data_IF_869245936263
#
_entry.id   IF_869245936263
#
_cell.length_a   1.000
_cell.length_b   1.000
_cell.length_c   1.000
_cell.angle_alpha   90.00
_cell.angle_beta   90.00
_cell.angle_gamma   90.00
#
_symmetry.space_group_name_H-M   'P 1'
#
loop_
_entity.id
_entity.type
_entity.pdbx_description
1 polymer ?
#
# COMPACT_ATOMS: atom_id res chain seq x y z
N UNK A 1 -36.15 -14.31 65.48
CA UNK A 1 -34.91 -14.17 64.85
C UNK A 1 -34.07 -15.65 65.31
N UNK A 2 -34.67 -16.63 63.83
CA UNK A 2 -34.72 -18.24 64.30
C UNK A 2 -32.44 -17.96 63.88
N UNK A 3 -31.57 -18.12 64.97
CA UNK A 3 -30.56 -18.18 64.67
C UNK A 3 -30.25 -19.94 63.62
N UNK A 4 -29.85 -19.33 62.18
CA UNK A 4 -28.89 -20.23 61.93
C UNK A 4 -28.07 -21.10 61.83
N UNK A 5 -28.26 -21.97 62.05
CA UNK A 5 -27.46 -23.10 62.48
C UNK A 5 -26.22 -23.41 61.82
N UNK A 6 -24.50 -23.66 62.72
CA UNK A 6 -23.43 -23.62 61.94
C UNK A 6 -23.72 -24.45 60.99
N UNK A 7 -24.10 -25.61 60.41
CA UNK A 7 -24.08 -26.64 59.97
C UNK A 7 -25.23 -25.66 58.31
N UNK A 8 -26.24 -24.65 58.53
CA UNK A 8 -26.67 -24.08 57.44
C UNK A 8 -25.76 -22.96 57.06
N UNK A 9 -24.72 -22.45 57.77
CA UNK A 9 -23.45 -21.38 57.02
C UNK A 9 -23.02 -22.13 56.71
N UNK A 10 -22.36 -23.68 57.01
CA UNK A 10 -21.25 -24.64 56.14
C UNK A 10 -21.59 -24.77 55.10
N UNK A 11 -23.28 -25.22 54.75
CA UNK A 11 -23.70 -25.50 53.76
C UNK A 11 -23.90 -24.39 52.79
N UNK A 12 -24.13 -22.88 53.27
CA UNK A 12 -24.81 -21.79 52.41
C UNK A 12 -22.93 -21.26 51.82
N UNK A 13 -22.12 -21.56 52.25
CA UNK A 13 -20.38 -21.05 51.73
C UNK A 13 -20.26 -22.37 50.83
N UNK A 14 -20.70 -23.71 51.00
CA UNK A 14 -20.24 -24.59 50.26
C UNK A 14 -21.02 -24.30 48.89
N UNK A 15 -22.12 -24.07 48.88
CA UNK A 15 -23.26 -23.55 47.88
C UNK A 15 -22.52 -22.59 47.26
N UNK A 16 -22.02 -21.41 47.52
CA UNK A 16 -21.47 -20.10 47.09
C UNK A 16 -19.88 -20.47 46.41
N UNK A 17 -19.65 -21.69 47.03
CA UNK A 17 -18.26 -21.75 46.44
C UNK A 17 -18.56 -22.67 44.84
N UNK A 18 -19.70 -23.85 44.95
CA UNK A 18 -19.70 -24.25 43.86
C UNK A 18 -20.12 -23.09 43.23
N UNK A 19 -21.25 -22.05 43.57
CA UNK A 19 -21.80 -21.19 42.36
C UNK A 19 -20.37 -20.20 41.84
N UNK A 20 -19.92 -19.98 42.71
CA UNK A 20 -18.69 -19.22 41.88
C UNK A 20 -17.62 -19.71 40.91
N UNK A 21 -18.28 -20.89 41.25
CA UNK A 21 -16.48 -22.20 40.66
C UNK A 21 -17.05 -22.51 39.18
N UNK A 22 -18.75 -22.44 39.69
CA UNK A 22 -19.61 -22.78 38.04
C UNK A 22 -19.53 -21.31 37.20
N UNK A 23 -19.46 -20.13 37.48
CA UNK A 23 -19.79 -18.85 36.83
C UNK A 23 -18.52 -18.82 36.76
N UNK A 24 -16.93 -19.21 36.90
CA UNK A 24 -15.77 -19.34 36.35
C UNK A 24 -15.74 -20.09 35.10
N UNK A 25 -16.09 -21.17 35.28
CA UNK A 25 -15.67 -21.93 34.21
C UNK A 25 -17.35 -21.91 33.15
N UNK A 26 -18.27 -20.99 33.37
CA UNK A 26 -18.84 -20.63 32.69
C UNK A 26 -18.09 -19.16 31.86
N UNK A 27 -18.07 -18.54 32.48
CA UNK A 27 -16.79 -16.86 31.45
C UNK A 27 -15.87 -17.83 31.07
N UNK A 28 -14.96 -18.68 31.75
CA UNK A 28 -13.88 -19.29 31.01
C UNK A 28 -14.21 -20.28 29.77
N UNK A 29 -15.45 -20.54 29.44
CA UNK A 29 -16.12 -21.22 28.16
C UNK A 29 -16.76 -20.24 27.50
N UNK A 30 -17.10 -19.00 28.01
CA UNK A 30 -17.44 -18.19 26.89
C UNK A 30 -15.94 -17.41 26.37
N UNK A 31 -15.03 -17.24 27.39
CA UNK A 31 -13.65 -16.50 26.64
C UNK A 31 -13.06 -17.33 25.78
N UNK A 32 -12.79 -18.54 26.16
CA UNK A 32 -12.52 -19.52 24.89
C UNK A 32 -13.09 -19.94 23.85
N UNK A 33 -14.67 -19.31 23.78
CA UNK A 33 -15.23 -19.40 22.59
C UNK A 33 -15.28 -17.69 21.59
N UNK A 34 -14.72 -17.05 22.52
CA UNK A 34 -14.31 -15.96 21.80
C UNK A 34 -13.28 -15.86 21.45
N UNK A 35 -12.13 -16.87 21.28
CA UNK A 35 -11.31 -16.72 20.60
C UNK A 35 -11.57 -17.00 19.41
N UNK A 36 -10.85 -16.24 18.33
CA UNK A 36 -10.70 -16.79 16.80
C UNK A 36 -10.89 -17.92 16.34
N UNK A 37 -11.25 -18.59 16.12
CA UNK A 37 -11.66 -20.05 15.69
C UNK A 37 -10.97 -20.30 14.14
N UNK A 38 -10.25 -19.55 13.38
CA UNK A 38 -9.80 -19.40 11.98
C UNK A 38 -8.94 -17.85 11.72
N UNK A 39 -8.25 -17.65 10.70
CA UNK A 39 -7.28 -16.73 10.32
C UNK A 39 -8.82 -15.78 9.76
N UNK A 40 -9.56 -16.02 9.12
CA UNK A 40 -11.06 -14.39 8.69
C UNK A 40 -11.32 -14.82 9.91
N UNK A 41 -12.03 -14.85 10.75
CA UNK A 41 -12.68 -15.13 12.30
C UNK A 41 -10.93 -13.77 12.56
N UNK A 42 -10.21 -14.17 13.39
CA UNK A 42 -9.26 -13.54 13.76
C UNK A 42 -8.94 -11.92 13.00
N UNK A 43 -8.98 -11.99 11.59
CA UNK A 43 -8.87 -10.59 11.16
C UNK A 43 -10.29 -9.77 11.23
N UNK A 44 -11.67 -10.60 10.96
CA UNK A 44 -12.66 -9.92 11.16
C UNK A 44 -12.58 -9.49 12.53
N UNK A 45 -12.02 -10.10 13.68
CA UNK A 45 -12.13 -9.76 15.27
C UNK A 45 -10.81 -8.50 15.28
N UNK A 46 -10.23 -8.35 14.53
CA UNK A 46 -9.20 -7.23 14.47
C UNK A 46 -9.75 -5.85 13.58
N UNK A 47 -10.50 -6.06 12.67
CA UNK A 47 -11.26 -4.97 11.89
C UNK A 47 -12.64 -4.33 12.51
N UNK A 48 -12.98 -5.72 13.41
CA UNK A 48 -14.10 -5.22 14.01
C UNK A 48 -15.50 -5.46 13.11
N UNK A 49 -15.31 -6.65 12.03
CA UNK A 49 -16.26 -6.59 11.11
C UNK A 49 -16.66 -7.84 11.43
N UNK A 50 -18.21 -8.49 10.88
CA UNK A 50 -18.30 -9.69 10.76
C UNK A 50 -18.08 -10.43 9.99
N UNK A 51 -16.96 -11.76 10.34
CA UNK A 51 -16.50 -12.97 9.14
C UNK A 51 -17.11 -12.69 7.85
N UNK A 52 -18.37 -13.27 8.07
CA UNK A 52 -19.37 -13.82 6.74
C UNK A 52 -19.41 -12.11 6.08
N UNK A 53 -19.75 -11.22 6.14
CA UNK A 53 -19.24 -9.46 5.61
C UNK A 53 -17.87 -9.29 5.05
N UNK A 54 -16.80 -9.61 5.92
CA UNK A 54 -15.61 -9.75 5.52
C UNK A 54 -15.22 -10.44 4.67
N UNK A 55 -15.35 -11.48 4.29
CA UNK A 55 -15.07 -12.43 3.40
C UNK A 55 -15.72 -11.85 2.45
N UNK A 56 -17.34 -11.84 2.50
CA UNK A 56 -17.53 -10.94 0.66
C UNK A 56 -17.19 -10.05 0.67
N UNK A 57 -17.05 -9.34 1.01
CA UNK A 57 -16.44 -7.95 0.80
C UNK A 57 -14.55 -7.78 0.55
N UNK A 58 -13.92 -8.42 0.90
CA UNK A 58 -12.43 -9.02 0.59
C UNK A 58 -12.76 -9.58 -0.83
N UNK A 59 -13.35 -10.44 -1.18
CA UNK A 59 -13.79 -11.33 -2.74
C UNK A 59 -14.14 -10.14 -3.41
N UNK A 60 -15.08 -9.22 -3.25
CA UNK A 60 -15.32 -8.20 -4.10
C UNK A 60 -14.59 -7.39 -4.49
N UNK A 61 -13.88 -7.40 -3.67
CA UNK A 61 -13.19 -5.78 -4.11
C UNK A 61 -11.75 -6.71 -4.10
N UNK A 62 -10.80 -6.48 -3.14
CA UNK A 62 -8.89 -6.74 -3.22
C UNK A 62 -8.51 -7.75 -3.33
N UNK A 63 -9.48 -8.98 -3.28
CA UNK A 63 -9.10 -10.53 -3.47
C UNK A 63 -10.25 -10.99 -4.50
N UNK A 64 -10.65 -10.20 -5.17
CA UNK A 64 -11.67 -10.79 -6.59
C UNK A 64 -11.07 -12.16 -7.29
N UNK A 65 -9.67 -12.00 -7.56
CA UNK A 65 -8.83 -12.85 -8.61
C UNK A 65 -8.89 -13.98 -7.14
N UNK A 66 -9.54 -14.53 -6.39
CA UNK A 66 -9.21 -15.98 -5.37
C UNK A 66 -10.49 -16.54 -5.96
N UNK A 67 -9.96 -17.85 -6.55
CA UNK A 67 -10.52 -18.65 -7.55
C UNK A 67 -11.30 -19.67 -6.53
N UNK A 68 -10.03 -20.12 -5.20
CA UNK A 68 -11.12 -21.15 -4.09
C UNK A 68 -10.96 -20.33 -3.15
N UNK A 69 -11.56 -21.27 -1.91
CA UNK A 69 -11.43 -20.89 -0.25
C UNK A 69 -9.90 -21.26 0.25
N UNK A 70 -9.03 -22.08 -0.30
CA UNK A 70 -7.70 -22.27 -0.10
C UNK A 70 -6.92 -21.00 -0.24
N UNK A 71 -6.88 -20.50 -1.53
CA UNK A 71 -6.48 -19.29 -2.28
C UNK A 71 -6.77 -18.09 -0.77
N UNK A 72 -7.96 -17.77 -1.03
CA UNK A 72 -8.50 -16.91 0.01
C UNK A 72 -7.71 -17.00 1.91
N UNK A 73 -7.76 -18.25 2.08
CA UNK A 73 -7.28 -18.42 3.29
C UNK A 73 -5.66 -18.40 3.21
N UNK A 74 -5.10 -18.93 2.30
CA UNK A 74 -3.84 -18.39 2.36
C UNK A 74 -3.61 -16.96 2.69
N UNK A 75 -4.36 -15.84 2.10
CA UNK A 75 -4.04 -14.49 2.12
C UNK A 75 -4.48 -13.90 3.63
N UNK A 76 -5.32 -14.72 4.19
CA UNK A 76 -5.69 -14.36 5.19
C UNK A 76 -4.81 -14.44 6.13
N UNK A 77 -4.11 -15.66 6.29
CA UNK A 77 -3.07 -16.12 7.27
C UNK A 77 -2.00 -15.36 6.80
N UNK A 78 -1.08 -14.47 5.94
CA UNK A 78 -0.21 -13.74 5.80
C UNK A 78 -0.63 -12.47 6.20
N UNK A 79 -1.55 -12.08 5.68
CA UNK A 79 -2.49 -10.86 6.05
C UNK A 79 -2.15 -11.03 7.80
N UNK A 80 -2.58 -11.58 8.45
CA UNK A 80 -2.74 -11.75 9.91
C UNK A 80 -1.50 -11.95 10.85
N UNK A 81 -0.51 -12.71 9.94
CA UNK A 81 0.91 -12.82 10.40
C UNK A 81 1.74 -11.22 10.60
N UNK A 82 1.52 -10.61 9.14
CA UNK A 82 2.09 -9.35 9.58
C UNK A 82 1.05 -8.27 10.00
N UNK A 83 0.26 -8.47 10.15
CA UNK A 83 -0.99 -7.67 10.65
C UNK A 83 -1.74 -6.68 9.21
N UNK A 84 -1.34 -6.65 8.58
CA UNK A 84 -1.76 -6.20 7.01
C UNK A 84 -3.46 -5.92 6.90
N UNK A 85 -3.88 -5.00 6.76
CA UNK A 85 -5.55 -4.62 6.20
C UNK A 85 -5.37 -4.52 4.61
N UNK A 86 -6.37 -5.74 4.05
CA UNK A 86 -6.23 -5.82 2.47
C UNK A 86 -7.36 -4.61 1.80
N UNK A 87 -7.88 -4.22 3.06
CA UNK A 87 -8.70 -3.10 2.59
C UNK A 87 -8.17 -2.08 2.44
N UNK A 88 -7.08 -1.41 2.91
CA UNK A 88 -6.29 -0.77 2.68
C UNK A 88 -5.28 -0.47 1.73
N UNK A 89 -5.42 -1.22 0.90
CA UNK A 89 -4.47 -2.11 0.08
C UNK A 89 -2.98 -2.31 0.29
N UNK A 90 -3.03 -2.51 1.71
CA UNK A 90 -1.18 -2.93 2.20
C UNK A 90 -1.21 -4.58 1.85
N UNK A 91 -1.86 -5.58 1.35
CA UNK A 91 -1.78 -6.53 0.46
C UNK A 91 -2.67 -6.53 -0.40
N UNK A 92 -2.23 -7.82 -1.52
CA UNK A 92 -3.05 -7.27 -2.19
C UNK A 92 -3.04 -9.18 -3.25
N UNK A 93 -3.96 -9.89 -4.00
CA UNK A 93 -3.68 -11.36 -4.77
C UNK A 93 -3.34 -11.58 -5.81
N UNK A 94 -2.06 -11.63 -6.03
CA UNK A 94 -1.69 -11.88 -7.33
C UNK A 94 -1.63 -12.97 -8.30
N UNK A 95 -2.09 -13.49 -9.40
CA UNK A 95 -2.15 -14.94 -9.89
C UNK A 95 -0.46 -15.24 -10.15
N UNK A 96 -0.68 -16.39 -9.40
CA UNK A 96 0.90 -16.31 -9.64
C UNK A 96 1.36 -17.78 -11.29
N UNK A 97 2.80 -17.08 -12.03
CA UNK A 97 3.05 -18.03 -12.90
C UNK A 97 3.09 -19.36 -12.65
N UNK A 98 1.92 -20.62 -13.36
CA UNK A 98 1.59 -21.92 -13.19
C UNK A 98 0.07 -21.87 -12.43
N UNK A 99 -0.68 -21.04 -12.14
CA UNK A 99 -1.83 -20.88 -11.64
C UNK A 99 -1.00 -21.04 -9.72
N UNK A 100 -2.73 -20.80 -9.10
CA UNK A 100 -2.69 -20.46 -7.91
C UNK A 100 -2.48 -18.68 -7.33
N UNK A 101 -2.74 -18.62 -6.05
CA UNK A 101 -2.36 -16.78 -6.01
C UNK A 101 -1.01 -16.61 -4.86
N UNK A 102 -0.49 -15.43 -4.83
CA UNK A 102 0.53 -15.30 -4.47
C UNK A 102 0.61 -13.91 -3.62
N UNK A 103 0.33 -13.69 -2.16
CA UNK A 103 0.22 -12.11 -1.48
C UNK A 103 1.53 -11.45 -2.09
N UNK A 104 0.82 -10.64 -2.17
CA UNK A 104 2.04 -9.36 -2.44
C UNK A 104 1.65 -8.03 -1.85
N UNK A 105 2.69 -7.61 -0.98
CA UNK A 105 2.83 -6.97 0.02
C UNK A 105 2.67 -5.26 -0.52
N UNK A 106 1.75 -3.82 -0.77
CA UNK A 106 2.59 -3.12 -1.23
C UNK A 106 3.30 -2.42 -0.70
N UNK A 107 4.08 -1.23 -0.65
CA UNK A 107 4.74 -0.24 -0.38
C UNK A 107 4.19 0.30 0.93
N UNK A 108 3.00 0.86 1.11
CA UNK A 108 2.29 0.81 2.11
C UNK A 108 2.45 -0.11 3.43
N UNK A 109 2.15 -1.70 3.11
CA UNK A 109 2.28 -2.58 4.11
C UNK A 109 3.64 -2.83 4.37
N UNK A 110 4.67 -2.20 3.77
CA UNK A 110 6.08 -2.59 3.93
C UNK A 110 6.23 -1.57 5.12
N UNK A 111 6.02 -0.18 4.41
CA UNK A 111 6.03 0.97 5.70
C UNK A 111 5.12 0.86 6.94
N UNK A 112 4.13 0.19 6.84
CA UNK A 112 3.59 0.07 8.09
C UNK A 112 4.14 -1.77 8.71
N UNK A 113 4.73 -2.61 8.15
CA UNK A 113 4.95 -3.44 9.03
C UNK A 113 6.43 -2.83 9.80
N UNK A 114 7.40 -1.95 9.14
CA UNK A 114 8.76 -1.23 9.46
C UNK A 114 8.06 -0.39 10.69
N UNK A 115 6.89 0.37 10.37
CA UNK A 115 6.74 1.58 11.66
C UNK A 115 6.21 1.29 13.23
N UNK A 116 6.10 -0.09 12.65
CA UNK A 116 4.91 -1.14 13.75
C UNK A 116 6.09 -1.90 14.42
N UNK A 117 7.11 -2.04 13.86
CA UNK A 117 8.49 -3.01 14.15
C UNK A 117 8.45 -2.23 15.91
N UNK A 118 8.89 -2.83 17.19
CA UNK A 118 9.27 -1.91 18.15
C UNK A 118 10.51 -1.28 18.08
N UNK A 119 11.75 -2.08 17.47
CA UNK A 119 13.12 -1.80 17.31
C UNK A 119 13.30 -0.43 15.96
N UNK A 120 12.35 -0.78 15.07
CA UNK A 120 12.59 0.64 14.16
C UNK A 120 13.25 1.78 14.91
N UNK A 121 13.87 2.90 14.49
CA UNK A 121 14.58 3.81 14.35
C UNK A 121 14.74 5.09 13.36
N UNK A 122 14.09 4.65 12.21
CA UNK A 122 14.14 5.21 11.59
C UNK A 122 15.22 5.45 9.98
N UNK A 123 14.79 5.48 9.05
CA UNK A 123 15.05 5.31 7.65
C UNK A 123 15.56 6.43 6.82
N UNK A 124 17.11 6.59 6.24
CA UNK A 124 17.53 7.28 5.65
C UNK A 124 17.62 6.88 4.17
N UNK A 125 17.78 7.59 2.96
CA UNK A 125 17.92 7.34 1.50
C UNK A 125 19.13 8.12 0.76
N UNK A 126 20.26 7.44 0.77
CA UNK A 126 21.64 8.17 0.06
C UNK A 126 21.17 8.17 -1.19
N UNK A 127 21.25 9.28 -2.25
CA UNK A 127 21.02 9.04 -3.13
C UNK A 127 22.67 9.20 -4.52
N UNK A 128 23.04 8.09 -5.29
CA UNK A 128 24.11 7.74 -6.03
C UNK A 128 23.80 8.31 -7.22
N UNK A 129 24.74 9.48 -7.45
CA UNK A 129 24.67 10.04 -8.76
C UNK A 129 25.96 9.48 -9.70
N UNK A 130 25.99 9.10 -11.02
CA UNK A 130 26.71 8.71 -12.00
C UNK A 130 27.82 10.15 -12.12
N UNK A 131 28.48 9.83 -13.05
CA UNK A 131 29.30 10.88 -13.82
C UNK A 131 28.77 11.99 -14.48
N UNK A 132 27.81 11.43 -14.83
CA UNK A 132 26.49 12.55 -15.81
C UNK A 132 26.05 13.51 -14.95
N UNK A 133 25.34 13.03 -13.42
CA UNK A 133 25.03 13.67 -12.23
C UNK A 133 23.12 13.28 -12.44
N UNK A 134 23.13 11.66 -12.99
CA UNK A 134 22.28 10.77 -13.40
C UNK A 134 22.15 9.85 -11.85
N UNK A 135 20.67 9.92 -11.35
CA UNK A 135 20.76 9.32 -10.03
C UNK A 135 20.59 7.74 -10.55
N UNK A 136 21.60 6.80 -10.15
CA UNK A 136 22.01 5.39 -10.46
C UNK A 136 22.11 4.27 -9.39
N UNK A 137 21.81 4.76 -8.85
CA UNK A 137 21.28 4.02 -7.40
C UNK A 137 20.93 5.01 -5.88
N UNK A 138 20.41 4.04 -5.30
CA UNK A 138 19.47 4.50 -4.20
C UNK A 138 20.11 3.70 -2.77
N UNK A 139 20.72 3.97 -1.48
CA UNK A 139 21.06 3.72 -0.37
C UNK A 139 20.01 3.74 0.72
N UNK A 140 19.24 2.84 0.94
CA UNK A 140 18.21 2.77 1.84
C UNK A 140 19.28 2.60 3.35
N UNK A 141 18.76 3.27 4.29
CA UNK A 141 19.98 3.07 5.79
C UNK A 141 18.86 2.96 6.85
N UNK A 142 18.81 2.13 7.26
CA UNK A 142 18.11 1.78 8.34
C UNK A 142 18.40 1.78 9.46
N UNK A 143 18.15 2.21 10.50
CA UNK A 143 18.21 2.58 11.99
C UNK A 143 17.37 1.81 13.06
N UNK A 144 18.62 0.65 13.58
CA UNK A 144 17.70 -0.19 14.64
C UNK A 144 18.19 0.31 16.33
N UNK A 145 16.94 0.70 16.97
CA UNK A 145 17.60 0.82 18.78
C UNK A 145 18.54 -0.26 19.59
N UNK A 146 18.39 -1.51 18.91
CA UNK A 146 19.15 -2.81 19.03
C UNK A 146 20.55 -3.19 18.78
N UNK A 147 20.95 -2.25 17.69
CA UNK A 147 22.10 -2.27 16.91
C UNK A 147 22.89 -0.70 17.09
N UNK A 148 24.49 -0.77 16.75
CA UNK A 148 25.24 0.09 17.27
C UNK A 148 25.57 0.64 15.27
N UNK A 149 25.50 -0.20 14.48
CA UNK A 149 25.29 0.17 13.29
C UNK A 149 23.83 0.01 12.41
N UNK A 150 23.83 0.65 11.09
CA UNK A 150 22.55 0.79 10.86
C UNK A 150 22.75 -0.49 10.07
N UNK A 151 21.60 -0.63 9.17
CA UNK A 151 21.60 -1.76 8.09
C UNK A 151 21.72 -1.30 6.64
N UNK A 152 22.48 -1.20 5.62
CA UNK A 152 22.82 -0.38 4.61
C UNK A 152 22.30 -1.41 3.49
N UNK A 153 21.02 -0.78 2.81
CA UNK A 153 21.10 -1.68 1.39
C UNK A 153 21.06 -0.70 0.10
N UNK A 154 22.02 -0.98 -0.92
CA UNK A 154 21.79 -0.10 -2.21
C UNK A 154 21.05 -0.86 -3.03
N UNK A 155 20.58 -0.24 -4.15
CA UNK A 155 19.64 -0.74 -5.50
C UNK A 155 19.52 0.16 -6.54
N UNK A 156 20.40 -0.69 -7.03
CA UNK A 156 20.78 -0.23 -8.85
C UNK A 156 19.98 -0.21 -9.72
N UNK A 157 19.82 1.15 -10.39
CA UNK A 157 18.62 1.30 -11.44
C UNK A 157 18.37 0.63 -12.55
N UNK A 158 19.55 -0.17 -12.93
CA UNK A 158 19.82 -0.81 -14.22
C UNK A 158 19.18 -2.13 -13.47
N UNK A 159 19.51 -2.32 -12.57
CA UNK A 159 19.20 -4.03 -11.72
C UNK A 159 17.33 -4.24 -11.87
N UNK A 160 17.13 -2.96 -11.13
CA UNK A 160 16.17 -3.01 -10.90
C UNK A 160 14.70 -2.74 -11.99
N UNK A 161 15.08 -2.00 -12.90
CA UNK A 161 14.30 -0.83 -13.79
C UNK A 161 13.49 -1.93 -14.83
N UNK A 162 12.18 -2.02 -14.45
CA UNK A 162 11.11 -3.22 -15.24
C UNK A 162 10.90 -2.06 -16.31
N UNK A 163 10.41 -2.72 -17.32
CA UNK A 163 9.69 -1.73 -18.83
C UNK A 163 8.08 -2.03 -17.93
N UNK A 164 7.90 -1.08 -17.16
CA UNK A 164 6.54 -0.70 -16.84
C UNK A 164 5.67 0.07 -16.65
N UNK A 165 4.77 0.56 -16.70
CA UNK A 165 4.44 2.14 -16.60
C UNK A 165 4.66 2.84 -15.22
N UNK A 166 4.61 2.47 -14.49
CA UNK A 166 5.49 3.35 -13.06
C UNK A 166 6.84 3.67 -13.10
N UNK A 167 7.34 2.26 -13.68
CA UNK A 167 8.82 2.65 -14.06
C UNK A 167 9.40 3.41 -14.71
N UNK A 168 8.46 3.56 -16.25
CA UNK A 168 8.53 4.22 -16.75
C UNK A 168 8.16 5.88 -16.71
N UNK A 169 6.93 6.15 -15.82
CA UNK A 169 6.56 7.66 -15.67
C UNK A 169 7.70 7.77 -14.12
N UNK A 170 7.51 7.21 -13.04
CA UNK A 170 8.50 7.57 -12.04
C UNK A 170 9.84 6.47 -11.17
N UNK A 171 10.61 6.41 -12.14
CA UNK A 171 11.65 5.36 -12.11
C UNK A 171 12.50 5.45 -10.70
N UNK A 172 12.58 6.67 -10.08
CA UNK A 172 13.66 7.15 -9.05
C UNK A 172 12.50 7.16 -7.71
N UNK A 173 11.56 6.97 -7.96
CA UNK A 173 10.60 6.82 -7.09
C UNK A 173 10.21 5.46 -6.82
N UNK A 174 10.34 4.53 -7.41
CA UNK A 174 10.02 3.03 -7.60
C UNK A 174 11.64 2.58 -7.55
N UNK A 175 12.56 2.97 -7.18
CA UNK A 175 13.75 2.31 -6.91
C UNK A 175 13.87 2.92 -5.66
N UNK A 176 13.25 3.85 -5.41
CA UNK A 176 13.80 4.31 -3.39
C UNK A 176 12.54 3.32 -2.88
N UNK A 177 11.23 2.77 -3.36
CA UNK A 177 10.67 1.63 -3.12
C UNK A 177 10.95 -0.15 -2.78
N UNK A 178 11.94 -0.14 -3.92
CA UNK A 178 12.70 -1.30 -3.79
C UNK A 178 13.80 -1.14 -2.51
N UNK A 179 14.48 0.02 -2.72
CA UNK A 179 15.43 0.32 -1.40
C UNK A 179 14.75 0.05 -0.13
N UNK A 180 13.89 0.79 -0.10
CA UNK A 180 12.83 0.29 1.27
C UNK A 180 12.74 -0.48 1.66
N UNK A 181 12.23 -1.48 0.86
CA UNK A 181 11.45 -3.12 1.11
C UNK A 181 12.78 -3.79 1.03
N UNK A 182 13.71 -3.92 0.60
CA UNK A 182 15.11 -4.71 0.42
C UNK A 182 15.66 -4.37 1.59
N UNK A 183 15.73 -3.24 2.25
CA UNK A 183 16.27 -2.49 3.41
C UNK A 183 15.68 -3.02 4.60
N UNK A 184 14.35 -2.69 4.44
CA UNK A 184 13.45 -3.51 5.89
C UNK A 184 13.76 -4.66 5.75
N UNK A 185 13.44 -5.65 4.92
CA UNK A 185 13.85 -7.30 4.89
C UNK A 185 14.79 -7.65 5.42
N UNK A 186 16.59 -7.24 5.43
CA UNK A 186 17.50 -7.68 5.95
C UNK A 186 16.91 -6.44 7.43
N UNK A 187 16.95 -5.79 7.37
CA UNK A 187 16.78 -5.02 9.13
C UNK A 187 15.61 -6.19 9.84
N UNK A 188 14.54 -6.39 9.52
CA UNK A 188 13.82 -6.79 10.32
C UNK A 188 13.42 -8.13 10.57
N UNK A 189 14.15 -9.22 9.22
CA UNK A 189 13.53 -10.35 8.88
C UNK A 189 12.38 -11.22 8.48
N UNK A 190 11.41 -9.86 7.74
CA UNK A 190 10.77 -9.98 6.85
C UNK A 190 10.80 -11.52 6.33
N UNK A 191 9.54 -12.41 5.62
CA UNK A 191 10.03 -13.34 4.74
C UNK A 191 8.66 -14.06 4.63
N UNK A 192 8.81 -14.52 3.43
CA UNK A 192 7.48 -15.65 2.99
C UNK A 192 6.35 -13.84 2.84
N UNK A 193 6.65 -13.22 2.54
CA UNK A 193 6.03 -12.05 1.50
C UNK A 193 7.04 -11.95 0.44
N UNK A 194 6.09 -11.28 -0.52
CA UNK A 194 7.18 -10.39 -1.93
C UNK A 194 6.34 -9.19 -1.98
N UNK A 195 7.24 -8.20 -2.85
CA UNK A 195 6.55 -7.32 -3.08
C UNK A 195 7.15 -7.01 -4.67
N UNK A 196 7.11 -8.03 -5.63
CA UNK A 196 7.10 -8.12 -6.90
C UNK A 196 6.97 -9.46 -7.05
N UNK A 197 6.23 -10.08 -8.78
CA UNK A 197 6.23 -10.85 -8.95
C UNK A 197 7.40 -11.79 -9.15
N UNK A 198 8.52 -10.76 -9.98
CA UNK A 198 9.91 -11.48 -10.13
C UNK A 198 10.82 -11.50 -8.67
N UNK A 199 10.49 -10.87 -7.89
CA UNK A 199 10.70 -12.01 -6.38
C UNK A 199 10.74 -13.26 -5.54
N UNK A 200 8.99 -13.25 -6.22
CA UNK A 200 8.84 -14.52 -6.06
C UNK A 200 9.05 -15.99 -6.95
N UNK A 201 9.40 -15.73 -8.16
CA UNK A 201 10.33 -16.78 -8.54
C UNK A 201 11.85 -17.00 -7.97
N UNK A 202 12.08 -16.06 -7.47
CA UNK A 202 13.77 -16.17 -6.66
C UNK A 202 13.51 -17.39 -5.29
N UNK A 203 12.10 -17.13 -4.80
CA UNK A 203 11.82 -18.21 -3.88
C UNK A 203 11.03 -19.19 -3.63
N UNK A 204 10.59 -19.60 -5.06
CA UNK A 204 9.73 -20.80 -5.28
C UNK A 204 10.84 -21.51 -6.37
N UNK A 205 12.25 -21.25 -5.55
CA UNK A 205 13.11 -22.97 -5.82
C UNK A 205 12.53 -23.99 -5.05
N UNK A 206 12.21 -24.64 -6.29
CA UNK A 206 12.10 -26.03 -5.78
C UNK A 206 12.65 -27.51 -5.16
N UNK A 207 12.24 -27.24 -4.20
CA UNK A 207 13.09 -28.05 -2.79
C UNK A 207 13.83 -29.22 -3.82
N UNK A 208 14.90 -29.40 -4.23
CA UNK A 208 15.33 -30.41 -4.72
C UNK A 208 15.25 -31.43 -3.40
N UNK A 209 14.41 -33.17 -4.75
CA UNK A 209 13.75 -34.03 -4.08
C UNK A 209 14.94 -34.87 -2.85
N UNK A 210 14.92 -34.13 -1.27
CA UNK A 210 15.69 -34.61 -0.30
C UNK A 210 14.62 -35.50 0.25
N UNK A 211 14.49 -37.21 -0.44
CA UNK A 211 13.74 -37.92 0.22
C UNK A 211 13.88 -38.01 1.99
N UNK A 212 12.48 -37.58 2.49
CA UNK A 212 12.15 -37.66 3.63
C UNK A 212 12.46 -38.73 4.62
N UNK A 213 13.10 -38.58 5.83
CA UNK A 213 13.48 -40.17 6.50
C UNK A 213 11.23 -40.06 7.30
N UNK A 214 10.50 -41.09 7.11
CA UNK A 214 9.61 -41.00 7.73
C UNK A 214 8.88 -40.28 9.41
N UNK A 215 7.72 -39.77 8.68
CA UNK A 215 7.18 -39.32 10.01
C UNK A 215 6.02 -40.19 9.82
N UNK A 216 5.26 -40.73 11.24
CA UNK A 216 3.76 -41.19 10.78
C UNK A 216 2.68 -40.83 9.89
N UNK A 217 1.93 -41.76 9.52
CA UNK A 217 1.25 -41.73 8.60
C UNK A 217 0.02 -40.76 8.90
N UNK A 218 -0.28 -40.13 7.61
CA UNK A 218 -1.40 -38.97 7.50
C UNK A 218 -3.06 -39.83 7.75
N UNK A 219 -3.08 -40.55 8.75
CA UNK A 219 -4.43 -41.16 8.72
C UNK A 219 -5.64 -40.63 9.87
N UNK A 220 -4.80 -39.73 10.85
CA UNK A 220 -5.39 -39.73 11.64
C UNK A 220 -6.10 -38.17 11.72
N UNK A 221 -5.50 -37.47 10.82
CA UNK A 221 -6.22 -35.71 10.26
C UNK A 221 -7.23 -35.63 9.71
N UNK A 222 -7.59 -36.70 8.29
CA UNK A 222 -8.74 -36.68 7.75
C UNK A 222 -9.53 -37.13 7.95
N UNK A 223 -9.80 -38.30 9.29
CA UNK A 223 -10.69 -38.37 9.88
C UNK A 223 -11.61 -37.83 10.83
N UNK A 224 -11.22 -36.59 10.80
CA UNK A 224 -12.22 -35.14 11.64
C UNK A 224 -12.44 -34.36 10.58
N UNK A 225 -12.78 -34.79 9.67
CA UNK A 225 -13.09 -33.51 8.92
C UNK A 225 -14.42 -33.85 7.59
N UNK A 226 -15.06 -34.61 8.62
CA UNK A 226 -16.45 -35.05 7.28
C UNK A 226 -17.42 -34.26 7.55
N UNK A 227 -17.61 -33.06 6.36
CA UNK A 227 -18.94 -32.57 5.93
C UNK A 227 -18.94 -32.76 4.57
N UNK A 228 -19.73 -32.94 3.78
CA UNK A 228 -19.37 -33.08 2.32
C UNK A 228 -18.84 -32.04 1.34
N UNK A 229 -18.04 -32.14 0.11
CA UNK A 229 -17.63 -31.35 -0.34
C UNK A 229 -18.15 -31.70 -1.75
N UNK A 230 -19.51 -30.71 -2.07
CA UNK A 230 -19.89 -31.10 -4.00
C UNK A 230 -19.33 -30.90 -4.71
N UNK A 231 -19.03 -31.81 -6.00
CA UNK A 231 -17.94 -31.64 -6.97
C UNK A 231 -18.42 -30.15 -7.89
N UNK A 232 -17.54 -29.30 -7.94
CA UNK A 232 -18.27 -28.41 -8.65
C UNK A 232 -17.40 -28.08 -9.96
N UNK A 233 -16.34 -29.08 -10.55
CA UNK A 233 -15.67 -28.65 -11.64
C UNK A 233 -16.56 -28.50 -12.47
N UNK A 234 -17.16 -27.11 -12.65
CA UNK A 234 -17.39 -25.71 -14.02
C UNK A 234 -16.56 -24.62 -13.93
N UNK A 235 -15.56 -24.93 -14.33
CA UNK A 235 -14.75 -24.06 -15.52
C UNK A 235 -15.41 -22.46 -15.47
N UNK A 236 -15.22 -21.76 -14.79
CA UNK A 236 -15.37 -20.06 -15.32
C UNK A 236 -14.57 -19.36 -16.46
N UNK A 237 -14.96 -19.18 -17.39
CA UNK A 237 -14.42 -18.61 -18.24
C UNK A 237 -14.34 -16.63 -17.99
N UNK A 238 -13.15 -15.97 -18.17
CA UNK A 238 -12.96 -14.63 -17.49
C UNK A 238 -13.44 -13.82 -18.67
N UNK A 239 -14.59 -13.28 -18.56
CA UNK A 239 -15.41 -12.02 -19.55
C UNK A 239 -14.80 -10.87 -19.55
N UNK A 240 -14.42 -10.51 -20.37
CA UNK A 240 -13.79 -8.27 -19.77
C UNK A 240 -15.40 -7.64 -20.24
N UNK A 241 -16.05 -6.97 -19.92
CA UNK A 241 -17.47 -6.38 -19.34
C UNK A 241 -17.14 -5.25 -20.19
N UNK A 242 -16.52 -4.81 -20.55
CA UNK A 242 -16.67 -3.48 -21.78
C UNK A 242 -16.49 -3.89 -22.56
N UNK A 243 -15.68 -5.16 -23.37
CA UNK A 243 -15.70 -5.49 -24.86
C UNK A 243 -15.98 -6.75 -25.23
N UNK A 244 -16.57 -7.55 -24.06
CA UNK A 244 -16.80 -8.86 -24.28
C UNK A 244 -16.10 -10.10 -24.86
N UNK A 245 -14.56 -9.54 -24.82
CA UNK A 245 -13.86 -10.56 -25.23
C UNK A 245 -13.69 -11.34 -24.15
N UNK A 246 -13.37 -13.24 -24.81
CA UNK A 246 -12.25 -14.20 -23.79
C UNK A 246 -11.23 -13.24 -23.75
N UNK A 247 -10.37 -13.44 -22.80
CA UNK A 247 -9.05 -12.75 -22.21
C UNK A 247 -8.33 -14.52 -22.36
N UNK A 248 -7.59 -14.74 -23.98
CA UNK A 248 -6.79 -15.57 -23.79
C UNK A 248 -5.58 -16.05 -23.26
N UNK A 249 -5.16 -16.75 -21.89
CA UNK A 249 -4.28 -17.11 -21.33
C UNK A 249 -3.03 -17.06 -21.97
N UNK A 250 -1.97 -16.51 -22.18
CA UNK A 250 -0.78 -17.30 -22.49
C UNK A 250 0.05 -18.24 -21.69
N UNK A 251 0.66 -19.46 -21.97
CA UNK A 251 0.86 -20.34 -21.51
C UNK A 251 1.66 -19.91 -20.02
N UNK A 252 2.06 -18.99 -19.74
CA UNK A 252 2.34 -18.93 -18.49
C UNK A 252 1.56 -18.39 -17.34
N UNK A 253 0.27 -18.04 -17.49
CA UNK A 253 -0.83 -17.40 -16.85
C UNK A 253 -0.84 -16.34 -16.18
N UNK A 254 -0.19 -15.27 -16.91
CA UNK A 254 0.52 -13.72 -16.72
C UNK A 254 -0.21 -12.71 -17.32
N UNK A 255 -1.11 -11.46 -17.07
CA UNK A 255 -1.22 -10.48 -17.92
C UNK A 255 0.07 -9.59 -17.82
N UNK A 256 0.44 -8.51 -18.44
CA UNK A 256 1.29 -7.39 -18.00
C UNK A 256 0.73 -6.44 -17.41
N UNK A 257 -0.88 -6.36 -17.63
CA UNK A 257 -1.73 -5.74 -17.19
C UNK A 257 -1.80 -5.37 -15.63
N UNK A 258 -1.82 -6.83 -15.14
CA UNK A 258 -1.94 -6.88 -13.26
C UNK A 258 -0.67 -6.52 -12.86
N UNK A 259 0.30 -7.02 -13.46
CA UNK A 259 2.12 -6.29 -12.38
C UNK A 259 2.22 -4.77 -12.99
N UNK A 260 1.13 -3.94 -13.52
CA UNK A 260 1.00 -2.69 -13.91
C UNK A 260 0.25 -1.99 -12.92
N UNK A 261 -1.16 -2.91 -12.66
CA UNK A 261 -1.81 -2.18 -12.07
C UNK A 261 -1.23 -2.02 -10.27
N UNK A 262 -0.72 -2.83 -9.84
CA UNK A 262 -0.03 -2.55 -8.26
C UNK A 262 0.75 -1.77 -7.96
N UNK A 263 1.70 -1.69 -9.34
CA UNK A 263 2.70 -0.60 -9.52
C UNK A 263 1.70 0.61 -9.38
N UNK A 264 0.49 1.22 -10.19
CA UNK A 264 0.36 2.09 -10.70
C UNK A 264 -0.63 2.42 -9.47
N UNK A 265 -0.97 1.74 -8.78
CA UNK A 265 -1.18 1.88 -7.18
C UNK A 265 -0.29 2.59 -6.56
N UNK A 266 0.59 1.65 -6.37
CA UNK A 266 1.56 2.38 -5.51
C UNK A 266 2.40 3.49 -5.59
N UNK A 267 2.55 4.03 -7.32
CA UNK A 267 2.92 4.87 -7.58
C UNK A 267 1.90 6.02 -7.36
N UNK A 268 0.54 5.75 -6.67
CA UNK A 268 -0.15 7.00 -6.83
C UNK A 268 -1.23 7.62 -8.40
N UNK A 269 -1.30 7.10 -9.16
CA UNK A 269 -2.15 7.17 -10.20
C UNK A 269 -3.46 6.54 -9.77
N UNK A 270 -4.58 7.28 -9.02
CA UNK A 270 -5.80 7.30 -9.26
C UNK A 270 -6.44 7.74 -10.51
N UNK A 271 -6.21 6.78 -11.37
CA UNK A 271 -7.24 7.20 -12.64
C UNK A 271 -8.30 6.10 -12.69
N UNK A 272 -9.26 5.98 -11.15
CA UNK A 272 -10.58 5.72 -11.69
C UNK A 272 -11.65 6.82 -11.12
N UNK A 273 -12.18 7.46 -11.66
CA UNK A 273 -13.16 8.19 -11.77
C UNK A 273 -14.48 6.88 -12.45
N UNK A 274 -15.01 6.19 -11.77
CA UNK A 274 -15.45 5.59 -11.42
C UNK A 274 -16.95 6.64 -11.17
N UNK A 275 -17.93 7.48 -11.70
CA UNK A 275 -18.96 7.96 -11.73
C UNK A 275 -19.54 7.01 -10.69
N UNK A 276 -20.32 7.19 -9.64
CA UNK A 276 -21.19 6.30 -8.73
C UNK A 276 -22.36 7.72 -8.95
N UNK A 277 -23.56 6.98 -9.53
CA UNK A 277 -25.07 7.69 -10.05
C UNK A 277 -25.31 7.32 -8.56
N UNK A 278 -25.35 8.95 -8.47
CA UNK A 278 -26.69 9.79 -7.01
C UNK A 278 -27.79 9.03 -7.46
N UNK A 279 -28.87 7.95 -7.39
CA UNK A 279 -29.74 7.66 -7.26
C UNK A 279 -30.37 7.14 -6.01
N UNK A 280 -30.70 7.82 -5.37
CA UNK A 280 -31.76 7.40 -4.36
C UNK A 280 -31.53 6.20 -2.91
N UNK A 281 -31.07 7.22 -1.74
CA UNK A 281 -31.56 6.12 -0.95
C UNK A 281 -32.26 6.84 0.04
N UNK A 282 -33.85 7.23 0.53
CA UNK A 282 -34.75 7.75 1.27
C UNK A 282 -34.72 7.54 2.69
N UNK A 283 -33.86 7.56 3.58
CA UNK A 283 -33.75 7.68 4.79
C UNK A 283 -32.56 7.87 5.78
N UNK A 284 -32.05 9.29 5.44
CA UNK A 284 -31.02 9.69 6.59
C UNK A 284 -31.67 11.29 6.60
N UNK A 285 -32.05 11.67 7.84
CA UNK A 285 -32.51 12.90 8.49
C UNK A 285 -31.82 13.95 8.36
N UNK A 286 -32.11 15.39 7.83
CA UNK A 286 -31.18 16.11 7.22
C UNK A 286 -30.60 16.87 8.39
N UNK A 287 -29.50 16.81 7.79
CA UNK A 287 -27.73 17.31 9.08
C UNK A 287 -28.18 18.99 8.30
N UNK A 288 -27.67 19.88 9.10
CA UNK A 288 -28.01 21.42 8.58
C UNK A 288 -27.42 22.15 7.52
N UNK A 289 -28.26 22.63 6.79
CA UNK A 289 -28.47 23.19 5.53
C UNK A 289 -27.28 24.40 4.74
N UNK A 290 -27.36 24.34 4.13
CA UNK A 290 -25.78 24.78 2.99
C UNK A 290 -26.09 26.66 3.36
N UNK A 291 -27.10 27.11 4.03
CA UNK A 291 -26.47 28.50 4.50
C UNK A 291 -25.81 28.40 5.83
N UNK A 292 -25.51 27.39 6.41
CA UNK A 292 -25.11 27.71 7.70
C UNK A 292 -23.41 27.28 8.04
N UNK A 293 -23.06 26.41 6.75
CA UNK A 293 -21.70 26.15 6.29
C UNK A 293 -20.54 27.35 5.86
N UNK A 294 -21.31 28.59 5.66
CA UNK A 294 -20.39 29.22 5.37
C UNK A 294 -19.61 30.43 6.19
N UNK A 295 -18.94 29.76 6.72
CA UNK A 295 -18.02 30.90 7.18
C UNK A 295 -16.72 30.16 7.92
N UNK A 296 -15.50 29.28 7.25
CA UNK A 296 -14.34 29.13 6.95
C UNK A 296 -13.50 29.52 5.86
N UNK A 297 -12.60 30.25 5.82
CA UNK A 297 -11.95 30.25 4.54
C UNK A 297 -11.59 29.48 3.95
N UNK A 298 -11.32 28.99 3.33
CA UNK A 298 -10.46 28.22 2.37
C UNK A 298 -9.66 28.73 1.87
N UNK A 299 -8.14 28.01 2.26
CA UNK A 299 -6.68 28.40 1.62
C UNK A 299 -7.09 28.46 0.09
N UNK A 300 -7.14 29.75 -1.04
CA UNK A 300 -7.47 29.21 -2.37
C UNK A 300 -6.04 29.19 -2.60
N UNK A 301 -5.58 27.56 -3.04
CA UNK A 301 -3.97 27.31 -3.66
C UNK A 301 -3.70 28.15 -4.83
N UNK A 302 -2.47 28.31 -4.43
CA UNK A 302 -1.74 29.52 -5.42
C UNK A 302 -1.90 29.02 -7.11
N UNK A 303 -2.45 29.37 -8.18
CA UNK A 303 -2.63 28.78 -9.33
C UNK A 303 -1.25 28.51 -9.43
N UNK A 304 -1.02 27.45 -10.50
CA UNK A 304 0.43 26.65 -10.63
C UNK A 304 1.17 27.58 -11.42
N UNK A 305 0.36 28.68 -12.72
CA UNK A 305 1.51 29.20 -13.61
C UNK A 305 1.84 30.62 -12.32
N UNK A 306 1.25 31.09 -11.19
CA UNK A 306 1.72 31.83 -10.34
C UNK A 306 3.28 31.98 -9.81
N UNK A 307 3.45 30.60 -9.44
CA UNK A 307 4.63 30.04 -9.14
C UNK A 307 5.59 30.42 -10.01
N UNK A 308 5.18 29.44 -11.41
CA UNK A 308 6.01 29.28 -12.53
C UNK A 308 6.68 30.98 -12.83
N UNK A 309 5.91 31.76 -13.10
CA UNK A 309 5.90 33.62 -13.15
C UNK A 309 7.03 34.14 -12.22
N UNK A 310 6.66 33.62 -10.79
CA UNK A 310 7.39 33.64 -9.64
C UNK A 310 9.49 33.23 -9.19
N UNK A 311 9.10 32.17 -10.24
CA UNK A 311 10.66 31.36 -10.52
C UNK A 311 11.17 32.07 -11.48
N UNK A 312 10.60 32.60 -12.97
CA UNK A 312 10.75 33.52 -13.97
C UNK A 312 11.79 34.73 -12.88
N UNK A 313 11.28 35.18 -12.56
CA UNK A 313 11.45 36.76 -11.92
C UNK A 313 12.58 36.43 -11.23
N UNK A 314 12.68 35.48 -10.43
CA UNK A 314 13.64 35.01 -9.19
C UNK A 314 15.09 34.72 -10.45
N UNK A 315 14.86 34.12 -11.27
CA UNK A 315 16.01 34.44 -12.66
C UNK A 315 16.30 35.35 -12.98
N UNK A 316 15.81 35.90 -13.63
CA UNK A 316 15.80 37.63 -13.98
C UNK A 316 16.95 38.77 -12.99
N UNK A 317 16.14 38.63 -11.50
CA UNK A 317 16.70 39.26 -10.81
C UNK A 317 18.63 38.65 -10.32
N UNK A 318 18.62 37.00 -10.11
CA UNK A 318 19.81 36.33 -10.20
C UNK A 318 20.72 36.70 -11.30
N UNK A 319 20.37 36.52 -12.62
CA UNK A 319 21.16 36.80 -13.55
C UNK A 319 22.25 37.52 -13.58
N UNK A 320 23.54 37.65 -13.95
CA UNK A 320 24.90 38.24 -13.76
C UNK A 320 25.42 38.62 -15.04
N UNK A 321 24.90 38.32 -16.53
CA UNK A 321 25.52 38.41 -17.67
C UNK A 321 24.56 39.02 -18.87
N UNK A 322 24.44 39.32 -19.73
CA UNK A 322 23.93 39.64 -20.81
C UNK A 322 22.89 38.26 -21.16
N UNK A 323 24.51 37.21 -21.79
CA UNK A 323 23.82 36.15 -22.25
C UNK A 323 22.86 34.98 -21.32
N UNK A 324 22.66 35.18 -20.08
CA UNK A 324 22.10 34.45 -18.87
C UNK A 324 21.00 35.54 -19.36
N UNK A 325 20.94 36.62 -19.09
CA UNK A 325 19.05 37.09 -19.69
C UNK A 325 18.56 37.13 -21.22
N UNK A 326 19.54 36.32 -22.43
CA UNK A 326 19.04 36.21 -23.70
C UNK A 326 18.30 34.74 -23.27
N UNK A 327 19.31 33.81 -22.71
CA UNK A 327 18.49 32.44 -22.36
C UNK A 327 17.61 32.33 -21.51
N UNK A 328 17.19 33.13 -20.44
CA UNK A 328 15.76 33.63 -19.67
C UNK A 328 14.95 33.97 -20.60
N UNK A 329 14.59 35.12 -21.68
CA UNK A 329 14.16 35.78 -22.25
C UNK A 329 13.64 34.74 -23.60
N UNK A 330 14.81 33.90 -23.76
CA UNK A 330 14.04 32.73 -24.80
C UNK A 330 13.10 31.39 -24.17
N UNK A 331 13.68 30.93 -22.49
CA UNK A 331 12.61 30.22 -22.16
C UNK A 331 11.33 30.81 -21.76
N UNK A 332 11.10 31.73 -21.36
CA UNK A 332 10.43 32.77 -21.09
C UNK A 332 9.36 33.02 -22.47
N UNK A 333 9.72 33.44 -23.84
CA UNK A 333 8.93 33.20 -24.96
C UNK A 333 8.58 31.94 -25.31
N UNK A 334 9.09 31.15 -25.19
CA UNK A 334 8.89 29.68 -25.85
C UNK A 334 8.02 28.36 -24.65
N UNK A 335 8.59 28.76 -23.34
CA UNK A 335 7.90 27.42 -23.08
C UNK A 335 7.03 27.87 -21.45
N UNK A 336 7.53 29.36 -20.84
CA UNK A 336 6.73 30.19 -19.95
C UNK A 336 5.28 30.80 -20.00
N UNK A 337 5.32 31.52 -21.14
CA UNK A 337 4.71 32.55 -21.58
C UNK A 337 3.22 32.08 -22.15
N UNK A 338 3.36 30.63 -23.30
CA UNK A 338 2.27 30.73 -23.51
C UNK A 338 1.34 30.06 -22.33
N UNK A 339 1.81 29.40 -21.36
CA UNK A 339 0.86 29.13 -20.51
C UNK A 339 0.49 29.75 -19.25
N UNK A 340 0.98 31.29 -19.23
CA UNK A 340 0.45 32.32 -18.44
C UNK A 340 -0.86 33.18 -18.42
N UNK A 341 -2.00 32.93 -18.35
CA UNK A 341 -3.41 33.17 -18.62
C UNK A 341 -3.50 35.06 -18.21
N UNK A 342 -2.58 35.22 -17.40
CA UNK A 342 -2.75 37.01 -16.84
C UNK A 342 -1.77 37.77 -18.01
N UNK A 343 -2.26 38.60 -18.45
CA UNK A 343 -1.54 39.37 -19.13
C UNK A 343 -0.72 40.54 -18.61
N UNK A 344 -1.30 41.06 -16.75
CA UNK A 344 -0.75 42.02 -16.09
C UNK A 344 0.90 41.38 -16.15
N UNK A 345 1.27 40.16 -15.14
CA UNK A 345 1.69 39.26 -15.37
C UNK A 345 2.99 39.24 -15.87
N UNK A 346 2.09 38.66 -17.62
CA UNK A 346 3.58 38.96 -18.76
C UNK A 346 4.12 40.26 -19.07
N UNK A 347 3.32 40.98 -18.88
CA UNK A 347 3.88 42.33 -19.24
C UNK A 347 5.05 42.93 -18.05
N UNK A 348 5.23 42.67 -17.19
CA UNK A 348 5.61 42.66 -16.02
C UNK A 348 7.23 41.77 -15.99
N UNK A 349 6.74 40.85 -16.27
CA UNK A 349 7.57 40.23 -17.01
C UNK A 349 8.90 40.59 -17.77
N UNK A 350 8.22 40.51 -18.74
CA UNK A 350 8.29 40.98 -20.44
C UNK A 350 9.47 42.68 -19.73
N UNK A 351 8.77 43.53 -19.05
CA UNK A 351 9.62 44.66 -18.78
C UNK A 351 10.81 44.60 -17.78
N UNK A 352 11.05 43.45 -17.08
CA UNK A 352 11.93 43.56 -16.17
C UNK A 352 12.95 42.68 -16.87
N UNK A 353 12.90 41.93 -17.70
CA UNK A 353 13.63 41.20 -18.52
C UNK A 353 14.29 42.59 -19.53
N UNK A 354 13.66 43.68 -19.87
CA UNK A 354 13.64 44.59 -20.91
C UNK A 354 14.81 46.00 -19.89
N UNK A 355 14.83 45.78 -18.88
CA UNK A 355 15.45 46.90 -18.03
C UNK A 355 16.90 45.93 -17.62
N UNK A 356 16.72 44.82 -16.86
CA UNK A 356 17.77 44.23 -16.63
C UNK A 356 18.90 44.37 -17.97
N UNK A 357 18.51 43.85 -19.27
CA UNK A 357 19.06 44.02 -20.59
C UNK A 357 19.37 45.19 -20.65
N UNK A 358 18.85 46.71 -20.46
CA UNK A 358 19.48 47.93 -20.58
C UNK A 358 20.37 48.29 -19.81
N UNK A 359 20.23 47.90 -18.47
CA UNK A 359 21.25 48.01 -16.88
C UNK A 359 22.58 47.10 -17.53
N UNK A 360 22.66 45.90 -18.33
CA UNK A 360 23.85 45.57 -18.75
C UNK A 360 24.52 46.21 -19.53
N UNK A 361 23.66 46.73 -20.73
CA UNK A 361 24.04 47.70 -21.78
C UNK A 361 25.09 48.94 -21.43
N UNK A 362 24.29 49.16 -20.90
CA UNK A 362 24.93 50.68 -19.81
C UNK A 362 25.72 50.70 -19.15
N UNK A 363 26.77 49.08 -18.45
CA UNK A 363 27.65 48.62 -17.92
C UNK A 363 28.73 47.98 -18.55
N UNK A 364 28.32 48.24 -19.94
CA UNK A 364 29.34 47.73 -20.74
C UNK A 364 29.55 48.82 -21.58
N UNK A 365 29.41 50.06 -21.60
CA UNK A 365 29.69 51.08 -22.45
C UNK A 365 30.07 52.15 -21.25
N UNK A 366 29.91 51.87 -20.36
CA UNK A 366 30.64 53.14 -19.45
C UNK A 366 31.92 52.13 -18.46
#
# INVERSE_FOLDING_TARGET
MVATTARQRAIANENRQIDESRDRAIAAREAEQRKPRNALEAMAGRLNVSAGSLKNTLLSTVFKECRNDEEFVALCLVANEYKLNPLLKEIYAFPAKGGGITPMVSVDGWIRMMNEHPEFDGIEFDYHADANGEIEAIESIIFRKDRAHPVKTIEYLDECKGNTGPWNKSPLRMLRHRALIQGARIAFGFSGINADIEDSDFQNVTVLDATPKTLPSAKSLAEELDDGIPDFDKRGEHVDEETGEVLDHDSRGMTEVDEDTARQLDAGDDANDGTFDEEENPTAEEGPTQEQRRAEPAEEEEPAWVKVVRGTRGSIASAKTVQAIDAIERDWLNKVRPGVPDQAAIREVEQQITAKKKAFKAKAEG
#
